data_IF_471871220370
#
_entry.id   IF_471871220370
#
_cell.length_a   1.000
_cell.length_b   1.000
_cell.length_c   1.000
_cell.angle_alpha   90.00
_cell.angle_beta   90.00
_cell.angle_gamma   90.00
#
_symmetry.space_group_name_H-M   'P 1'
#
loop_
_entity.id
_entity.type
_entity.pdbx_description
1 polymer ?
#
# COMPACT_ATOMS: atom_id res chain seq x y z
N UNK A 1 -8.69 -2.56 74.84
CA UNK A 1 -8.32 -1.99 73.40
C UNK A 1 -8.29 -2.72 72.22
N UNK A 2 -9.33 -3.16 71.50
CA UNK A 2 -9.00 -4.02 70.15
C UNK A 2 -8.51 -3.82 69.45
N UNK A 3 -7.36 -4.26 69.04
CA UNK A 3 -6.51 -4.25 67.99
C UNK A 3 -7.24 -4.54 66.69
N UNK A 4 -7.53 -3.31 65.18
CA UNK A 4 -7.99 -3.32 63.95
C UNK A 4 -7.18 -4.27 62.76
N UNK A 5 -6.77 -4.82 62.36
CA UNK A 5 -6.04 -5.15 61.31
C UNK A 5 -6.29 -4.75 59.92
N UNK A 6 -5.46 -3.58 59.21
CA UNK A 6 -5.37 -2.61 58.49
C UNK A 6 -4.41 -4.11 57.23
N UNK A 7 -6.42 -4.33 56.85
CA UNK A 7 -5.34 -4.94 55.11
C UNK A 7 -5.32 -4.14 53.87
N UNK A 8 -4.54 -4.01 53.77
CA UNK A 8 -3.62 -3.04 52.70
C UNK A 8 -4.08 -3.81 51.19
N UNK A 9 -5.20 -2.79 50.32
CA UNK A 9 -5.60 -2.90 49.08
C UNK A 9 -4.48 -2.85 48.48
N UNK A 10 -4.17 -3.68 47.84
CA UNK A 10 -2.94 -3.61 46.58
C UNK A 10 -3.40 -2.79 45.31
N UNK A 11 -3.61 -2.06 44.96
CA UNK A 11 -4.58 -1.48 43.74
C UNK A 11 -3.41 -2.52 42.76
N UNK A 12 -3.91 -3.36 42.14
CA UNK A 12 -3.52 -3.90 40.83
C UNK A 12 -3.53 -2.86 39.74
N UNK A 13 -2.22 -2.60 39.22
CA UNK A 13 -2.78 -1.51 38.01
C UNK A 13 -2.70 -2.60 36.51
N UNK A 14 -3.33 -2.77 36.43
CA UNK A 14 -3.78 -3.82 34.90
C UNK A 14 -3.02 -3.09 34.18
N UNK A 15 -1.81 -3.02 33.37
CA UNK A 15 -0.91 -2.17 32.37
C UNK A 15 -2.13 -3.13 31.34
N UNK A 16 -2.40 -2.63 30.74
CA UNK A 16 -2.97 -3.03 29.43
C UNK A 16 -2.20 -2.82 28.35
N UNK A 17 -2.20 -4.00 28.10
CA UNK A 17 -1.03 -4.71 26.28
C UNK A 17 -2.02 -3.54 25.49
N UNK A 18 -1.35 -2.41 25.13
CA UNK A 18 -1.65 -1.14 24.03
C UNK A 18 -1.00 -2.18 23.22
N UNK A 19 -1.82 -2.99 22.28
CA UNK A 19 -2.27 -3.62 20.94
C UNK A 19 -1.77 -2.48 19.70
N UNK A 20 -0.58 -2.77 19.34
CA UNK A 20 -0.13 -1.66 17.71
C UNK A 20 -1.09 -1.56 17.17
N UNK A 21 -1.84 -0.03 16.73
CA UNK A 21 -2.81 0.42 16.05
C UNK A 21 -2.35 -0.44 14.45
N UNK A 22 -3.50 -0.85 14.16
CA UNK A 22 -3.14 -1.47 12.83
C UNK A 22 -3.38 -1.08 11.41
N UNK A 23 -2.09 -0.72 11.08
CA UNK A 23 -2.39 -0.15 9.42
C UNK A 23 -2.31 -1.35 8.37
N UNK A 24 -3.32 -1.05 7.40
CA UNK A 24 -3.75 -2.06 6.75
C UNK A 24 -4.84 -2.44 7.70
N UNK A 25 -6.34 -2.70 7.31
CA UNK A 25 -7.53 -3.26 8.36
C UNK A 25 -7.26 -4.91 8.24
N UNK A 26 -6.65 -5.03 9.63
CA UNK A 26 -6.11 -6.75 10.13
C UNK A 26 -4.71 -6.96 9.43
N UNK A 27 -3.77 -5.92 8.77
CA UNK A 27 -2.65 -5.87 8.65
C UNK A 27 -1.33 -6.28 9.80
N UNK A 28 -0.24 -6.43 9.54
CA UNK A 28 0.87 -6.27 10.63
C UNK A 28 1.53 -5.56 9.82
N UNK A 29 2.88 -5.03 10.66
CA UNK A 29 4.19 -4.43 10.27
C UNK A 29 4.75 -5.56 9.34
N UNK A 30 5.03 -4.76 7.91
CA UNK A 30 5.96 -5.54 7.06
C UNK A 30 7.00 -6.26 7.62
N UNK A 31 7.67 -5.03 8.38
CA UNK A 31 9.37 -5.29 8.27
C UNK A 31 10.25 -5.21 7.86
N UNK A 32 10.54 -6.11 6.94
CA UNK A 32 11.92 -6.44 5.89
C UNK A 32 11.21 -6.74 5.08
N UNK A 33 9.87 -7.35 4.87
CA UNK A 33 9.58 -8.63 4.15
C UNK A 33 9.39 -7.58 2.37
N UNK A 34 9.22 -6.60 1.98
CA UNK A 34 8.94 -5.81 1.19
C UNK A 34 9.89 -4.84 0.99
N UNK A 35 10.84 -4.83 1.04
CA UNK A 35 12.17 -3.49 1.08
C UNK A 35 11.75 -2.92 -0.21
N UNK A 36 11.42 -3.28 -1.13
CA UNK A 36 10.62 -2.76 -2.50
C UNK A 36 9.59 -1.66 -2.80
N UNK A 37 8.80 -1.79 -1.37
CA UNK A 37 8.10 -0.70 -1.16
C UNK A 37 8.21 0.66 -0.69
N UNK A 38 7.65 1.55 -1.15
CA UNK A 38 8.16 2.87 -0.11
C UNK A 38 6.97 3.91 0.00
N UNK A 39 7.48 4.74 0.49
CA UNK A 39 6.02 5.38 0.85
C UNK A 39 6.64 7.02 -0.28
N UNK A 40 5.67 7.60 -0.59
CA UNK A 40 5.55 8.79 -1.11
C UNK A 40 5.39 10.35 0.01
N UNK A 41 6.35 11.31 0.52
CA UNK A 41 6.42 12.01 1.52
C UNK A 41 6.05 12.97 1.14
N UNK A 42 4.87 14.01 2.00
CA UNK A 42 3.98 15.30 1.51
C UNK A 42 5.18 16.13 2.03
N UNK A 43 4.75 17.55 1.10
CA UNK A 43 5.65 18.57 1.32
C UNK A 43 5.29 19.20 2.80
N UNK A 44 4.25 18.63 3.70
CA UNK A 44 4.19 18.92 5.39
C UNK A 44 3.76 17.83 5.95
N UNK A 45 3.92 17.80 7.23
CA UNK A 45 3.16 16.17 7.28
C UNK A 45 2.03 17.12 7.49
N UNK A 46 1.10 15.36 7.85
CA UNK A 46 -0.38 14.76 7.94
C UNK A 46 -0.77 15.89 9.35
N UNK A 47 -2.13 16.12 9.54
CA UNK A 47 -2.19 17.26 10.71
C UNK A 47 -2.16 15.88 12.49
N UNK A 48 -1.45 14.89 11.79
CA UNK A 48 -1.65 13.55 12.65
C UNK A 48 -0.36 14.13 13.45
N UNK A 49 0.58 14.79 12.29
CA UNK A 49 2.67 14.96 12.16
C UNK A 49 3.12 13.68 11.79
N UNK A 50 2.39 12.71 10.97
CA UNK A 50 3.19 11.72 10.07
C UNK A 50 3.42 12.30 8.84
N UNK A 51 3.97 11.79 7.52
CA UNK A 51 4.72 12.36 6.21
C UNK A 51 3.94 11.58 4.99
N UNK A 52 3.47 10.25 5.45
CA UNK A 52 3.10 9.33 4.14
C UNK A 52 1.86 9.63 3.91
N UNK A 53 1.55 9.44 2.06
CA UNK A 53 0.51 9.76 1.95
C UNK A 53 -0.16 8.95 0.82
N UNK A 54 1.19 8.60 0.13
CA UNK A 54 1.44 7.15 -0.78
C UNK A 54 1.68 6.38 -0.64
N UNK A 55 1.72 5.46 -1.06
CA UNK A 55 2.31 4.28 -1.61
C UNK A 55 3.08 4.07 -3.16
N UNK A 56 4.40 3.10 -2.78
CA UNK A 56 4.37 3.00 -4.45
C UNK A 56 5.43 1.58 -4.26
N UNK A 57 5.97 1.08 -5.33
CA UNK A 57 7.35 0.00 -5.38
C UNK A 57 7.94 -0.05 -6.13
N UNK A 58 9.39 -0.03 -6.05
CA UNK A 58 10.89 -0.06 -7.17
C UNK A 58 10.28 -1.23 -8.13
N UNK A 59 10.30 -0.97 -9.41
CA UNK A 59 9.77 -2.12 -10.25
C UNK A 59 11.58 -1.78 -11.31
N UNK A 60 12.64 -1.14 -11.16
CA UNK A 60 13.74 -1.65 -11.60
C UNK A 60 14.67 -0.94 -10.64
N UNK A 61 16.01 -0.75 -10.81
CA UNK A 61 16.82 0.20 -9.49
C UNK A 61 16.58 1.39 -9.10
N UNK A 62 16.34 2.18 -10.56
CA UNK A 62 15.67 3.68 -10.65
C UNK A 62 14.60 4.14 -10.79
N UNK A 63 13.30 3.18 -10.74
CA UNK A 63 11.99 3.88 -11.37
C UNK A 63 10.98 2.69 -10.52
N UNK A 64 10.49 3.92 -9.61
CA UNK A 64 9.49 3.68 -8.86
C UNK A 64 8.17 3.45 -9.17
N UNK A 65 7.16 3.01 -9.12
CA UNK A 65 5.93 2.72 -9.87
C UNK A 65 4.77 3.26 -8.72
N UNK A 66 3.80 4.20 -8.94
CA UNK A 66 2.88 4.49 -7.73
C UNK A 66 1.64 4.96 -8.32
N UNK A 67 0.42 5.63 -8.20
CA UNK A 67 -0.70 6.23 -8.97
C UNK A 67 -0.61 7.51 -9.36
N UNK A 68 -1.12 7.85 -10.46
CA UNK A 68 -1.03 8.77 -10.56
C UNK A 68 -1.96 10.50 -10.42
N UNK A 69 -2.64 9.56 -9.28
CA UNK A 69 -3.38 10.83 -8.34
C UNK A 69 -2.57 10.78 -6.98
N UNK A 70 -1.60 10.33 -7.14
CA UNK A 70 -0.77 10.68 -5.53
C UNK A 70 0.06 12.03 -6.06
N UNK A 71 0.46 12.49 -7.37
CA UNK A 71 0.80 13.64 -7.25
C UNK A 71 -0.17 14.60 -7.59
N UNK A 72 0.32 15.97 -7.36
CA UNK A 72 -0.53 17.28 -7.61
C UNK A 72 -0.08 17.80 -9.34
N UNK A 73 -1.52 18.61 -9.39
CA UNK A 73 -1.56 18.98 -10.48
C UNK A 73 -0.15 19.78 -11.30
N UNK A 74 0.86 19.57 -12.14
CA UNK A 74 1.94 19.92 -12.69
C UNK A 74 2.72 19.11 -11.79
N UNK A 75 2.87 18.43 -10.81
CA UNK A 75 3.85 18.11 -9.90
C UNK A 75 5.23 17.37 -10.90
N UNK A 76 6.62 17.84 -10.37
CA UNK A 76 7.30 17.47 -11.27
C UNK A 76 8.88 16.65 -10.54
N UNK A 77 8.35 16.18 -9.16
CA UNK A 77 9.37 15.42 -8.18
C UNK A 77 8.64 14.97 -7.30
N UNK A 78 9.02 13.67 -7.10
CA UNK A 78 8.09 13.09 -5.79
C UNK A 78 9.31 12.89 -4.88
N UNK A 79 9.82 12.54 -3.57
CA UNK A 79 10.49 12.90 -1.91
C UNK A 79 9.75 11.23 -1.78
N UNK A 80 10.61 9.71 -1.65
CA UNK A 80 10.27 8.85 -1.54
C UNK A 80 10.83 7.77 -0.24
N UNK A 81 10.90 7.82 0.74
CA UNK A 81 11.09 6.84 1.61
C UNK A 81 11.00 5.09 1.78
N UNK A 82 12.40 4.21 1.54
CA UNK A 82 11.66 3.01 1.67
C UNK A 82 11.84 2.35 3.17
N UNK A 83 12.07 3.16 4.24
CA UNK A 83 11.96 3.29 5.48
C UNK A 83 10.60 2.27 6.06
N UNK A 84 11.15 1.47 6.76
CA UNK A 84 9.84 0.56 7.19
C UNK A 84 9.21 0.96 8.18
N UNK A 85 9.85 2.39 8.94
CA UNK A 85 8.97 2.60 10.07
C UNK A 85 9.61 4.30 9.32
N UNK A 86 8.88 5.26 8.75
CA UNK A 86 9.93 6.51 8.38
C UNK A 86 9.47 7.29 9.50
N UNK A 87 10.61 8.33 10.20
CA UNK A 87 10.67 8.81 11.00
C UNK A 87 11.49 10.30 10.18
N UNK A 88 11.12 11.24 10.71
CA UNK A 88 11.46 12.87 10.21
C UNK A 88 12.98 12.77 10.21
N UNK A 89 13.75 12.80 9.04
CA UNK A 89 15.50 12.63 9.25
C UNK A 89 15.93 11.56 8.83
N UNK A 90 14.93 10.77 8.28
CA UNK A 90 15.50 9.19 7.85
C UNK A 90 15.78 9.39 6.36
N UNK A 91 16.23 8.73 5.55
CA UNK A 91 16.91 8.95 4.24
C UNK A 91 16.19 8.85 3.38
N UNK A 92 15.98 10.19 2.23
CA UNK A 92 14.37 10.14 1.67
C UNK A 92 15.31 10.16 -0.07
N UNK A 93 14.59 10.03 -1.37
CA UNK A 93 15.18 10.05 -2.49
C UNK A 93 14.13 10.84 -3.36
N UNK A 94 15.22 11.74 -4.32
CA UNK A 94 13.95 12.39 -4.73
C UNK A 94 14.23 12.23 -6.12
N UNK A 95 13.16 12.05 -7.13
CA UNK A 95 13.08 11.42 -8.37
C UNK A 95 11.92 12.35 -8.94
N UNK A 96 11.59 12.41 -10.22
CA UNK A 96 11.06 13.24 -11.74
C UNK A 96 10.31 12.47 -11.46
N UNK A 97 9.07 12.92 -11.06
CA UNK A 97 7.46 12.35 -11.17
C UNK A 97 6.95 12.84 -12.59
N UNK A 98 6.65 11.40 -13.50
CA UNK A 98 5.96 11.28 -14.51
C UNK A 98 4.64 10.58 -14.51
N UNK A 99 3.47 10.88 -14.40
CA UNK A 99 2.18 10.30 -14.50
C UNK A 99 1.53 10.05 -16.04
N UNK A 100 1.32 9.51 -16.47
CA UNK A 100 0.88 8.96 -17.72
C UNK A 100 -0.10 10.24 -18.29
N UNK A 101 0.52 10.72 -19.25
CA UNK A 101 -0.22 11.73 -19.87
C UNK A 101 -1.75 11.99 -20.25
N UNK A 102 -2.09 10.35 -20.52
CA UNK A 102 -3.87 9.79 -20.54
C UNK A 102 -4.90 9.78 -19.06
N UNK A 103 -3.96 9.90 -18.33
CA UNK A 103 -5.14 9.83 -16.87
C UNK A 103 -5.64 11.30 -16.80
N UNK A 104 -7.11 11.17 -16.18
CA UNK A 104 -7.56 11.74 -16.37
C UNK A 104 -8.83 11.72 -15.05
N UNK A 105 -8.53 12.49 -14.06
CA UNK A 105 -8.99 11.99 -12.69
C UNK A 105 -10.50 11.63 -12.61
N UNK A 106 -11.51 12.09 -13.76
CA UNK A 106 -12.68 11.25 -13.66
C UNK A 106 -12.90 9.88 -14.09
N UNK A 107 -12.03 9.29 -14.60
CA UNK A 107 -11.71 8.04 -15.12
C UNK A 107 -11.45 7.15 -14.28
N UNK A 108 -10.61 6.87 -13.51
CA UNK A 108 -9.08 6.30 -12.99
C UNK A 108 -8.63 5.33 -13.80
N UNK A 109 -8.69 5.40 -15.21
CA UNK A 109 -8.10 4.43 -16.37
C UNK A 109 -6.77 5.41 -16.26
N UNK A 110 -5.67 4.90 -16.78
CA UNK A 110 -4.60 5.16 -16.56
C UNK A 110 -3.64 5.80 -15.42
N UNK A 111 -4.57 5.57 -14.65
CA UNK A 111 -3.76 5.97 -13.02
C UNK A 111 -2.57 5.17 -12.83
N UNK A 112 -1.83 5.99 -12.99
CA UNK A 112 -0.07 5.57 -13.18
C UNK A 112 0.64 6.58 -13.19
N UNK A 113 1.75 6.44 -12.70
CA UNK A 113 2.82 7.30 -12.59
C UNK A 113 4.18 6.22 -12.41
N UNK A 114 5.61 6.87 -12.62
CA UNK A 114 6.63 6.74 -12.19
C UNK A 114 7.50 7.94 -11.47
N UNK A 115 7.95 7.87 -10.42
CA UNK A 115 9.67 8.03 -9.79
C UNK A 115 10.49 7.35 -10.16
N UNK A 116 11.06 8.33 -11.53
CA UNK A 116 12.59 8.28 -11.73
C UNK A 116 13.83 8.81 -11.16
N UNK A 117 14.64 7.61 -10.80
CA UNK A 117 15.55 8.66 -10.09
C UNK A 117 17.30 8.64 -10.60
N UNK A 118 18.09 9.20 -10.51
CA UNK A 118 18.89 9.33 -11.69
C UNK A 118 20.71 8.78 -10.85
N UNK A 119 20.19 8.00 -10.11
CA UNK A 119 20.72 6.72 -9.65
C UNK A 119 20.02 6.03 -8.92
N UNK A 120 20.78 4.35 -9.38
CA UNK A 120 20.35 3.25 -8.82
C UNK A 120 19.67 3.33 -7.17
N UNK A 121 18.84 2.37 -6.70
CA UNK A 121 18.47 2.55 -5.35
C UNK A 121 19.10 1.42 -4.84
N UNK A 122 20.03 1.75 -3.66
CA UNK A 122 21.18 0.34 -3.20
C UNK A 122 20.47 -0.71 -2.27
N UNK A 123 20.70 -1.50 -2.49
CA UNK A 123 20.81 -2.82 -1.37
C UNK A 123 19.22 -2.95 -1.50
N UNK A 124 18.13 -2.50 -2.48
CA UNK A 124 16.89 -3.36 -3.09
C UNK A 124 16.78 -4.10 -4.24
N UNK A 125 16.38 -5.22 -3.80
CA UNK A 125 15.72 -6.01 -5.24
C UNK A 125 14.43 -5.53 -5.44
N UNK A 126 14.39 -4.81 -6.72
CA UNK A 126 12.93 -4.19 -7.34
C UNK A 126 12.21 -5.31 -7.70
N UNK A 127 10.98 -5.33 -7.36
CA UNK A 127 9.69 -6.24 -7.91
C UNK A 127 9.94 -6.44 -9.46
N UNK A 128 9.31 -7.84 -9.64
CA UNK A 128 9.26 -8.51 -10.80
C UNK A 128 7.75 -8.13 -11.48
N UNK A 129 7.63 -7.97 -12.59
CA UNK A 129 6.34 -7.58 -13.58
C UNK A 129 5.52 -8.62 -13.71
N UNK A 130 4.55 -8.85 -13.93
CA UNK A 130 4.15 -10.26 -14.82
C UNK A 130 3.90 -10.14 -15.86
N UNK A 131 3.98 -11.81 -16.87
CA UNK A 131 4.18 -11.45 -18.35
C UNK A 131 2.67 -10.30 -18.83
N UNK A 132 2.62 -10.69 -20.26
CA UNK A 132 1.36 -9.97 -20.63
C UNK A 132 0.12 -11.18 -20.28
N UNK A 133 -0.66 -10.19 -20.42
CA UNK A 133 -2.50 -11.44 -20.09
C UNK A 133 -1.80 -12.34 -19.04
N UNK A 134 -1.23 -12.26 -17.60
CA UNK A 134 -1.13 -13.42 -16.65
C UNK A 134 -2.00 -13.63 -15.79
N UNK A 135 -2.93 -12.82 -15.36
CA UNK A 135 -4.08 -12.96 -14.73
C UNK A 135 -5.21 -13.44 -15.83
N UNK A 136 -5.34 -13.29 -16.48
CA UNK A 136 -6.86 -14.05 -17.75
C UNK A 136 -5.75 -15.24 -17.92
N UNK A 137 -5.12 -15.95 -17.92
CA UNK A 137 -4.59 -17.41 -18.14
C UNK A 137 -4.61 -17.91 -16.67
N UNK A 138 -3.86 -17.25 -15.88
CA UNK A 138 -4.59 -18.00 -14.35
C UNK A 138 -6.46 -18.45 -14.08
N UNK A 139 -6.92 -16.98 -14.54
CA UNK A 139 -8.24 -16.73 -14.66
C UNK A 139 -8.99 -18.42 -15.40
N UNK A 140 -7.95 -18.49 -16.67
CA UNK A 140 -8.60 -19.87 -17.75
C UNK A 140 -8.17 -21.08 -17.07
N UNK A 141 -6.92 -21.37 -16.66
CA UNK A 141 -7.13 -22.59 -15.68
C UNK A 141 -7.79 -22.41 -13.94
N UNK A 142 -8.20 -21.89 -13.75
CA UNK A 142 -9.42 -21.34 -12.84
C UNK A 142 -8.24 -21.12 -11.85
N UNK A 143 -7.20 -21.28 -11.02
CA UNK A 143 -6.07 -21.06 -10.44
C UNK A 143 -6.60 -19.76 -9.73
N UNK A 144 -6.74 -18.44 -10.27
CA UNK A 144 -7.00 -16.77 -9.94
C UNK A 144 -7.72 -17.30 -8.72
N UNK A 145 -8.86 -17.75 -8.60
CA UNK A 145 -10.12 -17.70 -7.54
C UNK A 145 -9.41 -18.64 -6.26
N UNK A 146 -7.96 -19.00 -6.35
CA UNK A 146 -7.76 -19.58 -5.02
C UNK A 146 -6.34 -18.75 -5.04
N UNK A 147 -6.09 -17.95 -5.44
CA UNK A 147 -4.77 -17.25 -5.36
C UNK A 147 -5.13 -15.64 -4.58
N UNK A 148 -3.99 -16.08 -3.38
CA UNK A 148 -3.98 -15.19 -2.48
C UNK A 148 -3.07 -13.96 -2.71
N UNK A 149 -3.56 -12.56 -2.73
CA UNK A 149 -2.65 -11.37 -2.59
C UNK A 149 -1.78 -10.82 -1.84
N UNK A 150 -1.56 -9.81 -1.58
CA UNK A 150 -0.17 -9.46 -0.76
C UNK A 150 -0.37 -7.88 -0.89
N UNK A 151 -1.23 -7.17 -0.34
CA UNK A 151 -1.20 -5.66 -0.32
C UNK A 151 -0.15 -5.19 0.89
N UNK A 152 0.50 -4.50 0.54
CA UNK A 152 1.83 -3.73 1.24
C UNK A 152 1.71 -2.02 1.15
N UNK A 153 1.75 -1.51 2.50
CA UNK A 153 1.89 0.28 2.01
C UNK A 153 1.98 0.60 3.51
N UNK A 154 1.49 2.04 3.55
CA UNK A 154 1.81 3.10 4.60
C UNK A 154 0.45 3.75 4.77
N UNK A 155 -0.82 3.29 4.40
CA UNK A 155 -2.28 3.53 4.53
C UNK A 155 -2.40 3.64 6.15
N UNK A 156 -3.35 4.50 6.26
CA UNK A 156 -4.36 4.55 7.15
C UNK A 156 -4.45 3.66 8.25
N UNK A 157 -4.55 3.90 9.47
CA UNK A 157 -4.63 2.98 10.60
C UNK A 157 -6.15 3.23 11.52
N UNK A 158 -6.83 2.24 11.09
CA UNK A 158 -8.06 1.96 11.72
C UNK A 158 -8.87 3.43 11.73
N UNK A 159 -9.21 3.47 10.62
CA UNK A 159 -10.50 4.68 10.46
C UNK A 159 -11.52 4.28 11.75
N UNK A 160 -11.55 5.95 12.52
CA UNK A 160 -12.65 6.06 13.56
C UNK A 160 -13.83 7.20 13.64
N UNK A 161 -14.96 6.85 14.03
CA UNK A 161 -15.66 7.50 13.36
C UNK A 161 -15.55 9.52 14.52
N UNK A 162 -15.20 10.01 13.62
CA UNK A 162 -14.71 11.57 14.20
C UNK A 162 -16.29 12.31 14.28
N UNK A 163 -16.19 13.39 14.65
CA UNK A 163 -17.38 14.82 14.68
C UNK A 163 -18.41 14.90 13.75
N UNK A 164 -17.25 14.87 12.38
CA UNK A 164 -17.64 15.88 11.13
C UNK A 164 -16.81 14.34 10.08
N UNK A 165 -17.40 13.61 10.16
CA UNK A 165 -16.92 12.56 9.37
C UNK A 165 -16.02 11.32 9.75
N UNK A 166 -15.13 10.00 9.27
CA UNK A 166 -14.17 9.38 9.50
C UNK A 166 -12.74 10.26 9.65
N UNK A 167 -12.10 10.02 10.66
CA UNK A 167 -10.82 10.44 11.32
C UNK A 167 -9.69 9.13 10.50
N UNK A 168 -8.77 9.26 9.96
CA UNK A 168 -7.68 8.64 9.61
C UNK A 168 -6.58 8.95 10.04
N UNK A 169 -5.73 7.88 11.24
CA UNK A 169 -4.80 8.29 11.15
C UNK A 169 -4.05 7.37 10.50
N UNK A 170 -2.20 7.90 10.75
CA UNK A 170 -1.31 7.50 9.81
C UNK A 170 -0.44 7.28 11.08
N UNK A 171 0.82 6.05 11.06
CA UNK A 171 2.05 5.84 11.94
C UNK A 171 3.47 5.26 11.05
N UNK A 172 3.42 6.34 9.98
CA UNK A 172 4.80 6.19 8.63
C UNK A 172 4.53 4.86 8.89
N UNK A 173 4.82 3.76 9.04
CA UNK A 173 4.71 2.43 9.30
C UNK A 173 4.17 1.57 7.80
N UNK A 174 5.06 0.74 6.91
CA UNK A 174 5.38 0.19 6.19
C UNK A 174 4.22 -1.21 6.68
N UNK A 175 3.45 -1.46 6.37
CA UNK A 175 2.45 -2.93 6.58
C UNK A 175 1.76 -3.54 5.36
N UNK A 176 1.44 -4.90 5.75
CA UNK A 176 1.08 -5.87 4.89
C UNK A 176 -0.11 -6.34 5.30
N UNK A 177 -0.99 -7.02 4.68
CA UNK A 177 -2.09 -7.92 4.73
C UNK A 177 -2.47 -8.65 3.44
N UNK A 178 -3.10 -10.24 3.95
CA UNK A 178 -3.66 -11.32 2.64
C UNK A 178 -5.16 -10.48 2.22
N UNK A 179 -5.40 -10.69 1.15
CA UNK A 179 -7.07 -10.33 0.18
C UNK A 179 -7.19 -11.23 -0.51
N UNK A 180 -8.13 -11.64 -0.45
CA UNK A 180 -8.62 -12.45 -1.54
C UNK A 180 -9.06 -11.98 -3.05
N UNK A 181 -9.02 -12.75 -3.88
CA UNK A 181 -9.73 -12.56 -5.10
C UNK A 181 -11.52 -12.64 -5.40
N UNK A 182 -11.87 -11.28 -5.67
CA UNK A 182 -12.78 -11.22 -6.03
C UNK A 182 -13.35 -11.28 -7.81
N UNK A 183 -12.72 -10.55 -8.27
CA UNK A 183 -12.95 -10.59 -9.41
C UNK A 183 -12.05 -9.92 -10.69
N UNK A 184 -11.82 -10.11 -11.82
CA UNK A 184 -11.48 -9.74 -12.77
C UNK A 184 -11.86 -9.13 -14.10
N UNK A 185 -11.91 -7.73 -14.48
CA UNK A 185 -12.26 -7.40 -15.78
C UNK A 185 -10.63 -6.84 -16.34
N UNK A 186 -11.31 -6.39 -17.91
CA UNK A 186 -10.02 -5.59 -18.55
C UNK A 186 -8.96 -4.98 -18.34
N UNK A 187 -9.17 -4.02 -16.92
CA UNK A 187 -8.59 -2.90 -16.07
C UNK A 187 -7.92 -3.49 -14.78
N UNK A 188 -8.90 -3.70 -14.72
CA UNK A 188 -9.47 -3.97 -12.93
C UNK A 188 -9.25 -5.71 -12.48
N UNK A 189 -8.22 -5.51 -11.13
CA UNK A 189 -8.14 -6.75 -10.36
C UNK A 189 -9.13 -6.21 -9.14
N UNK A 190 -10.37 -6.70 -8.90
CA UNK A 190 -10.87 -6.44 -7.35
C UNK A 190 -10.48 -7.53 -6.76
N UNK A 191 -10.22 -7.06 -5.63
CA UNK A 191 -9.91 -8.09 -4.22
C UNK A 191 -10.59 -7.75 -2.62
N UNK A 192 -10.72 -8.82 -2.26
CA UNK A 192 -11.80 -8.00 -1.23
C UNK A 192 -11.70 -8.88 0.02
N UNK A 193 -12.26 -8.60 1.41
CA UNK A 193 -12.04 -9.34 2.36
C UNK A 193 -12.60 -10.05 2.11
N UNK A 194 -12.23 -11.44 2.13
CA UNK A 194 -12.50 -12.38 3.01
C UNK A 194 -12.37 -12.83 4.37
N UNK A 195 -13.38 -12.47 5.47
CA UNK A 195 -13.55 -12.59 7.04
C UNK A 195 -13.07 -13.98 7.80
N UNK A 196 -12.89 -15.12 6.73
CA UNK A 196 -12.99 -16.36 7.19
C UNK A 196 -11.59 -16.31 7.23
N UNK A 197 -10.99 -15.94 5.89
CA UNK A 197 -9.11 -16.03 5.81
C UNK A 197 -8.63 -15.48 7.11
N UNK A 198 -9.21 -14.31 7.54
CA UNK A 198 -8.74 -13.18 8.30
C UNK A 198 -8.33 -12.26 7.39
N UNK A 199 -8.54 -11.94 6.10
CA UNK A 199 -8.12 -10.92 5.13
C UNK A 199 -8.35 -9.25 5.72
N UNK A 200 -7.29 -8.62 5.06
CA UNK A 200 -7.23 -7.23 5.52
C UNK A 200 -7.62 -6.58 4.43
N UNK A 201 -7.70 -5.28 4.04
CA UNK A 201 -8.05 -4.47 2.57
C UNK A 201 -7.00 -3.05 3.12
N UNK A 202 -6.61 -2.48 2.04
CA UNK A 202 -6.52 -1.24 1.39
C UNK A 202 -6.75 0.43 2.38
N UNK A 203 -6.15 0.97 2.52
CA UNK A 203 -7.19 2.29 2.96
C UNK A 203 -6.25 3.34 2.05
N UNK A 204 -6.79 4.48 2.51
CA UNK A 204 -6.00 5.86 1.83
C UNK A 204 -4.49 5.98 2.22
N UNK A 205 -3.84 6.27 1.66
CA UNK A 205 -2.33 6.28 1.61
C UNK A 205 -1.75 4.98 0.93
N UNK A 206 -2.14 3.98 0.97
CA UNK A 206 -1.85 1.90 0.02
C UNK A 206 -1.97 2.91 -1.28
N UNK A 207 -2.58 4.20 -1.91
CA UNK A 207 -2.86 4.13 -3.26
C UNK A 207 -1.43 4.12 -3.71
N UNK A 208 -1.03 3.61 -4.99
CA UNK A 208 0.08 3.35 -5.65
C UNK A 208 0.94 2.36 -5.58
N UNK A 209 0.19 1.46 -3.96
CA UNK A 209 0.90 0.24 -3.42
C UNK A 209 0.71 -0.61 -3.96
N UNK A 210 1.36 -2.01 -4.06
CA UNK A 210 1.44 -3.54 -4.51
C UNK A 210 0.79 -4.42 -3.95
N UNK A 211 -0.11 -4.80 -5.30
CA UNK A 211 -0.61 -6.45 -5.00
C UNK A 211 0.03 -7.28 -5.32
N UNK A 212 0.92 -7.77 -4.49
CA UNK A 212 1.41 -9.12 -4.86
C UNK A 212 0.74 -10.43 -4.98
N UNK A 213 1.28 -10.94 -6.09
CA UNK A 213 0.24 -12.28 -6.07
C UNK A 213 1.27 -13.47 -5.18
N UNK A 214 0.82 -13.92 -4.31
CA UNK A 214 1.16 -14.97 -3.57
C UNK A 214 1.34 -14.20 -2.00
N UNK A 215 2.02 -15.36 -1.09
CA UNK A 215 2.08 -14.67 0.37
C UNK A 215 3.18 -13.60 0.26
N UNK A 216 3.70 -13.36 2.01
CA UNK A 216 4.23 -12.39 2.26
C UNK A 216 5.49 -12.31 1.93
N UNK A 217 6.11 -12.86 1.23
CA UNK A 217 7.44 -13.56 0.45
C UNK A 217 7.44 -13.24 -0.95
N UNK A 218 5.79 -13.34 -1.50
CA UNK A 218 6.20 -12.43 -3.19
C UNK A 218 6.83 -11.46 -3.26
N UNK A 219 7.29 -11.63 -4.38
CA UNK A 219 7.78 -10.31 -5.36
C UNK A 219 7.45 -10.14 -6.59
N UNK A 220 6.50 -10.92 -7.02
CA UNK A 220 5.48 -10.54 -8.07
C UNK A 220 4.45 -9.44 -8.18
N UNK A 221 4.65 -8.34 -8.42
CA UNK A 221 3.77 -6.94 -8.55
C UNK A 221 2.90 -7.73 -9.22
N UNK A 222 1.61 -8.03 -9.81
CA UNK A 222 0.52 -7.79 -10.64
C UNK A 222 -0.82 -6.71 -10.71
N UNK A 223 -0.72 -6.56 -9.63
CA UNK A 223 -1.85 -4.63 -9.99
C UNK A 223 -1.59 -3.42 -8.64
N UNK A 224 -1.41 -2.60 -9.12
CA UNK A 224 -0.99 -1.22 -8.48
C UNK A 224 -2.58 -0.88 -7.50
N UNK A 225 -2.67 -0.58 -6.13
CA UNK A 225 -4.06 -0.06 -5.80
C UNK A 225 -4.40 1.50 -6.23
N UNK A 226 -5.48 1.71 -7.04
CA UNK A 226 -6.32 3.38 -7.18
C UNK A 226 -6.67 3.96 -6.27
N UNK A 227 -8.14 2.77 -6.14
CA UNK A 227 -9.04 3.34 -4.89
C UNK A 227 -9.74 1.83 -4.59
N UNK A 228 -10.65 2.14 -3.33
CA UNK A 228 -11.45 1.81 -2.74
C UNK A 228 -13.05 1.72 -2.64
N UNK A 229 -13.79 1.20 -2.38
CA UNK A 229 -15.22 1.08 -2.75
C UNK A 229 -16.05 1.66 -1.48
N UNK A 230 -15.15 1.90 -0.46
CA UNK A 230 -15.94 2.37 1.11
C UNK A 230 -14.37 3.35 1.83
N UNK A 231 -15.27 4.07 2.96
CA UNK A 231 -14.40 5.45 3.67
C UNK A 231 -13.76 4.31 4.78
N UNK A 232 -14.32 3.04 5.02
CA UNK A 232 -13.93 2.29 6.00
C UNK A 232 -12.92 1.99 5.50
N UNK A 233 -12.44 1.60 4.67
CA UNK A 233 -10.88 0.51 4.38
C UNK A 233 -11.25 -0.92 4.76
N UNK A 234 -12.57 -1.35 4.30
CA UNK A 234 -13.20 -2.81 5.15
C UNK A 234 -13.70 -3.66 3.69
N UNK A 235 -13.09 -3.03 2.44
CA UNK A 235 -14.18 -3.56 1.35
C UNK A 235 -13.29 -3.38 0.06
N UNK A 236 -13.82 -3.58 -0.82
CA UNK A 236 -13.16 -4.44 -2.33
C UNK A 236 -11.88 -2.86 -2.72
N UNK A 237 -10.84 -3.50 -2.60
CA UNK A 237 -10.13 -2.86 -3.56
C UNK A 237 -10.36 -2.94 -5.13
N UNK A 238 -9.73 -1.57 -5.60
CA UNK A 238 -10.22 -1.78 -7.25
C UNK A 238 -8.22 -1.28 -7.56
N UNK A 239 -7.54 -2.32 -8.06
CA UNK A 239 -6.37 -2.36 -8.43
C UNK A 239 -6.29 -2.36 -10.02
N UNK A 240 -5.02 -1.45 -10.16
CA UNK A 240 -4.67 -1.45 -11.58
C UNK A 240 -4.01 -2.80 -12.06
N UNK A 241 -4.50 -3.58 -13.24
CA UNK A 241 -3.52 -4.38 -13.65
C UNK A 241 -2.38 -4.42 -14.30
N UNK A 242 -1.30 -4.71 -14.40
CA UNK A 242 -0.63 -4.66 -14.77
C UNK A 242 0.25 -5.08 -15.83
N UNK A 243 -0.63 -6.42 -16.18
CA UNK A 243 -0.11 -7.49 -16.90
C UNK A 243 -0.99 -6.97 -18.46
N UNK A 244 -1.53 -5.89 -18.41
CA UNK A 244 -2.76 -5.17 -19.07
C UNK A 244 -1.95 -4.46 -20.65
N UNK A 245 -1.79 -4.61 -21.78
CA UNK A 245 -1.65 -4.32 -22.67
C UNK A 245 -1.43 -2.43 -22.62
N UNK A 246 -2.55 -1.98 -21.92
CA UNK A 246 -2.28 -0.39 -21.90
C UNK A 246 -1.64 -0.28 -20.71
N UNK A 247 -1.45 -0.97 -19.42
CA UNK A 247 -0.16 -0.58 -18.34
C UNK A 247 0.89 -1.05 -18.66
N UNK A 248 1.24 -1.98 -19.47
CA UNK A 248 2.40 -2.49 -20.28
C UNK A 248 2.92 -1.19 -21.17
N UNK A 249 2.60 -0.70 -21.61
CA UNK A 249 2.49 0.18 -23.25
C UNK A 249 3.19 1.51 -22.21
N UNK A 250 2.54 1.74 -21.23
CA UNK A 250 3.40 3.02 -20.13
C UNK A 250 4.24 2.37 -19.71
N UNK A 251 4.79 1.51 -19.01
CA UNK A 251 6.01 0.50 -18.13
C UNK A 251 7.11 0.86 -19.20
N UNK A 252 6.74 0.28 -20.32
CA UNK A 252 7.81 -0.22 -21.74
C UNK A 252 8.48 1.07 -21.75
N UNK A 253 8.63 2.23 -21.50
CA UNK A 253 8.67 3.64 -21.71
C UNK A 253 9.66 3.97 -20.48
N UNK A 254 10.38 2.99 -19.40
CA UNK A 254 10.77 3.47 -18.38
C UNK A 254 11.78 1.86 -17.81
N UNK A 255 11.05 0.56 -17.68
CA UNK A 255 11.41 -0.67 -18.00
C UNK A 255 11.47 -1.47 -19.21
N UNK A 256 12.29 -2.37 -19.22
CA UNK A 256 12.29 -4.15 -19.97
C UNK A 256 10.97 -4.52 -18.94
N UNK A 257 10.33 -4.85 -20.08
CA UNK A 257 9.05 -5.94 -18.95
C UNK A 257 9.60 -7.24 -20.00
N UNK A 258 9.04 -8.29 -19.09
CA UNK A 258 8.80 -9.98 -19.32
C UNK A 258 7.66 -10.16 -20.82
#
# INVERSE_FOLDING_TARGET
MRFAPFVPIFAILIAGMASPAWAITNGSADDVAHPEVGAILGHKPNPDGTWTYCTGTLISPTVFLTAAHCGDPGEKTARVTFSSHYKHGDKVYTGRYVPDSRFKEKNELYDMAVVVFSTAIPDIKPATLPTENMLDDLKADSSLKTSQFTPVGYGAVGPVKGTHGREFNYNDTRSRTSISFEKLTRSWLQLSVDHSKGDGSTCYGDSGGPNFLGDSTSNLLVATTISGDDDTCKSTNIDYRLDTPSARHFLSKFVTLP
#
